data_IF_280325879649
#
_entry.id   IF_280325879649
#
_cell.length_a   1.000
_cell.length_b   1.000
_cell.length_c   1.000
_cell.angle_alpha   90.00
_cell.angle_beta   90.00
_cell.angle_gamma   90.00
#
_symmetry.space_group_name_H-M   'P 1'
#
loop_
_entity.id
_entity.type
_entity.pdbx_description
1 polymer ?
#
# COMPACT_ATOMS: atom_id res chain seq x y z
N UNK A 1 73.73 49.86 12.09
CA UNK A 1 72.72 48.97 10.99
C UNK A 1 71.70 48.24 11.42
N UNK A 2 70.59 48.70 11.54
CA UNK A 2 69.32 48.40 11.48
C UNK A 2 69.04 47.25 10.39
N UNK A 3 68.53 46.39 11.04
CA UNK A 3 68.03 45.10 9.85
C UNK A 3 66.62 45.80 9.19
N UNK A 4 66.18 44.82 8.43
CA UNK A 4 64.60 46.01 7.69
C UNK A 4 63.44 44.74 8.27
N UNK A 5 62.64 45.83 8.82
CA UNK A 5 61.19 44.96 8.69
C UNK A 5 60.44 44.55 8.03
N UNK A 6 60.01 43.04 8.26
CA UNK A 6 59.15 42.31 7.66
C UNK A 6 57.54 42.85 7.46
N UNK A 7 57.04 43.05 6.66
CA UNK A 7 55.61 43.18 6.36
C UNK A 7 54.91 42.10 6.50
N UNK A 8 53.66 42.00 7.68
CA UNK A 8 52.69 40.83 7.69
C UNK A 8 51.73 41.07 6.41
N UNK A 9 51.78 39.48 5.46
CA UNK A 9 50.69 39.14 5.16
C UNK A 9 49.60 39.01 5.79
N UNK A 10 47.79 39.70 5.54
CA UNK A 10 47.08 39.38 5.89
C UNK A 10 46.53 38.17 5.50
N UNK A 11 45.97 37.02 6.26
CA UNK A 11 45.44 36.13 5.54
C UNK A 11 44.16 36.43 5.00
N UNK A 12 43.41 36.38 4.04
CA UNK A 12 42.39 36.13 4.02
C UNK A 12 41.33 35.09 3.92
N UNK A 13 40.10 35.03 4.80
CA UNK A 13 39.57 34.44 4.84
C UNK A 13 38.60 33.59 3.62
N UNK A 14 38.73 32.50 3.16
CA UNK A 14 37.69 31.63 2.05
C UNK A 14 36.94 31.53 2.92
N UNK A 15 36.12 32.71 2.53
CA UNK A 15 34.19 32.39 2.38
C UNK A 15 34.03 30.93 1.76
N UNK A 16 33.56 29.68 2.50
CA UNK A 16 32.56 28.66 2.11
C UNK A 16 31.65 29.13 0.97
N UNK A 17 31.98 28.65 -0.36
CA UNK A 17 30.98 28.89 -1.48
C UNK A 17 29.59 28.06 -1.37
N UNK A 18 28.74 28.72 -0.98
CA UNK A 18 27.05 28.08 -0.16
C UNK A 18 27.17 26.87 -1.66
N UNK A 19 26.91 25.89 -1.51
CA UNK A 19 27.02 24.32 -2.40
C UNK A 19 25.25 24.39 -2.33
N UNK A 20 24.63 24.29 -3.48
CA UNK A 20 23.20 23.80 -3.34
C UNK A 20 23.04 22.11 -3.21
N UNK A 21 23.04 21.44 -2.48
CA UNK A 21 22.68 20.16 -2.71
C UNK A 21 21.04 19.43 -2.93
N UNK A 22 20.99 18.33 -3.84
CA UNK A 22 19.72 17.90 -4.31
C UNK A 22 19.58 16.17 -3.86
N UNK A 23 18.98 15.92 -2.80
CA UNK A 23 18.59 14.32 -3.06
C UNK A 23 17.65 13.65 -3.72
N UNK A 24 17.72 12.59 -4.43
CA UNK A 24 16.99 11.35 -4.63
C UNK A 24 17.02 10.08 -4.32
N UNK A 25 15.72 10.28 -4.08
CA UNK A 25 15.27 8.69 -3.11
C UNK A 25 14.25 8.22 -3.70
N UNK A 26 14.21 7.22 -4.23
CA UNK A 26 12.78 6.04 -4.60
C UNK A 26 12.20 5.46 -3.98
N UNK A 27 10.76 5.00 -4.29
CA UNK A 27 10.26 4.01 -3.87
C UNK A 27 10.02 2.88 -4.00
N UNK A 28 10.04 1.97 -4.15
CA UNK A 28 9.88 0.31 -4.79
C UNK A 28 8.26 0.41 -5.04
N UNK A 29 7.39 -0.48 -5.77
CA UNK A 29 6.36 -0.64 -6.05
C UNK A 29 5.08 -0.57 -5.34
N UNK A 30 4.14 0.23 -5.23
CA UNK A 30 2.63 -0.23 -4.96
C UNK A 30 1.64 0.46 -5.99
N UNK A 31 0.32 -0.29 -6.03
CA UNK A 31 -0.35 -0.45 -6.96
C UNK A 31 -2.02 -0.19 -6.35
N UNK A 32 -2.23 1.41 -5.89
CA UNK A 32 -3.34 1.61 -5.76
C UNK A 32 -3.02 2.81 -4.52
N UNK A 33 -2.87 4.06 -4.92
CA UNK A 33 -4.04 5.22 -4.17
C UNK A 33 -3.85 6.34 -4.99
N UNK A 34 -5.02 7.19 -5.44
CA UNK A 34 -5.06 8.28 -5.63
C UNK A 34 -4.88 9.12 -4.28
N UNK A 35 -3.93 10.13 -4.18
CA UNK A 35 -3.99 11.04 -2.88
C UNK A 35 -3.99 12.18 -3.51
N UNK A 36 -5.16 13.16 -3.10
CA UNK A 36 -5.46 14.57 -2.53
C UNK A 36 -3.94 14.64 -1.28
N UNK A 37 -3.60 15.95 -1.74
CA UNK A 37 -2.74 16.54 -0.34
C UNK A 37 -3.93 17.71 0.06
N UNK A 38 -3.91 17.46 1.66
CA UNK A 38 -4.15 18.62 2.54
C UNK A 38 -2.79 18.92 3.34
N UNK A 39 -2.98 20.00 3.78
CA UNK A 39 -1.87 20.85 4.26
C UNK A 39 -1.70 20.54 5.91
N UNK A 40 -0.58 20.11 6.29
CA UNK A 40 -0.10 19.87 7.43
C UNK A 40 -0.50 22.02 8.19
N UNK A 41 -1.09 21.53 9.30
CA UNK A 41 -0.86 22.94 9.99
C UNK A 41 -0.24 21.95 11.73
N UNK A 42 0.72 23.14 11.34
CA UNK A 42 1.32 23.22 13.00
C UNK A 42 0.96 23.80 14.32
N UNK A 43 0.33 23.12 15.33
CA UNK A 43 0.09 23.34 16.31
C UNK A 43 1.29 23.45 18.10
N UNK A 44 1.65 24.57 18.27
CA UNK A 44 2.30 24.89 19.67
C UNK A 44 1.96 24.70 20.59
N UNK A 45 2.53 23.21 21.15
CA UNK A 45 1.84 23.09 22.47
C UNK A 45 2.49 24.11 23.75
N UNK A 46 1.24 24.72 23.96
CA UNK A 46 1.00 25.50 25.60
C UNK A 46 0.44 24.84 26.24
N UNK A 47 1.04 25.05 27.40
CA UNK A 47 0.20 24.28 28.60
C UNK A 47 -0.55 25.46 29.14
N UNK A 48 -1.75 24.71 29.88
CA UNK A 48 -2.65 25.11 31.01
C UNK A 48 -3.81 24.19 30.93
N UNK A 49 -4.48 23.85 32.24
CA UNK A 49 -4.96 23.24 32.86
C UNK A 49 -6.77 22.61 32.89
N UNK A 50 -7.29 21.18 32.70
CA UNK A 50 -8.06 20.63 33.49
C UNK A 50 -9.50 21.41 33.44
N UNK A 51 -10.03 21.40 32.89
CA UNK A 51 -11.72 21.54 32.88
C UNK A 51 -12.40 20.02 32.64
N UNK A 52 -13.02 19.59 33.08
CA UNK A 52 -13.89 18.53 33.18
C UNK A 52 -15.16 18.97 32.30
N UNK A 53 -15.48 18.01 31.12
CA UNK A 53 -16.73 18.56 30.40
C UNK A 53 -17.63 17.07 30.46
N UNK A 54 -18.49 16.97 30.69
CA UNK A 54 -19.28 16.30 30.75
C UNK A 54 -20.03 16.10 28.76
N UNK A 55 -19.29 14.31 28.33
CA UNK A 55 -19.61 14.17 27.09
C UNK A 55 -21.07 13.72 26.81
N UNK A 56 -21.52 14.02 25.96
CA UNK A 56 -23.21 13.13 25.41
C UNK A 56 -22.78 12.27 24.56
N UNK A 57 -23.61 10.85 25.11
CA UNK A 57 -23.86 10.09 24.28
C UNK A 57 -25.01 10.15 23.54
N UNK A 58 -25.10 10.66 22.04
CA UNK A 58 -26.12 10.56 21.39
C UNK A 58 -25.90 10.65 19.95
N UNK A 59 -26.37 9.78 18.77
CA UNK A 59 -26.58 9.81 17.52
C UNK A 59 -25.70 9.23 16.81
N UNK A 60 -25.34 7.68 16.80
CA UNK A 60 -24.64 7.03 16.04
C UNK A 60 -25.28 5.81 14.73
N UNK A 61 -27.05 5.67 15.64
CA UNK A 61 -27.71 4.99 15.10
C UNK A 61 -28.65 4.84 13.83
N UNK A 62 -28.71 6.15 13.35
CA UNK A 62 -29.48 6.62 12.20
C UNK A 62 -29.02 6.21 10.67
N UNK A 63 -27.04 6.32 10.95
CA UNK A 63 -27.03 5.79 9.46
C UNK A 63 -26.59 4.31 9.00
N UNK A 64 -26.45 3.65 9.99
CA UNK A 64 -26.71 2.09 9.83
C UNK A 64 -27.86 1.51 9.36
N UNK A 65 -28.75 1.89 10.00
CA UNK A 65 -30.52 1.40 9.99
C UNK A 65 -31.03 1.61 8.32
N UNK A 66 -30.39 2.83 7.56
CA UNK A 66 -30.62 2.89 6.18
C UNK A 66 -29.87 1.95 5.46
N UNK A 67 -28.57 1.70 5.84
CA UNK A 67 -27.96 0.89 5.00
C UNK A 67 -28.54 -0.82 4.53
N UNK A 68 -29.17 -0.78 5.69
CA UNK A 68 -29.99 -2.52 5.81
C UNK A 68 -31.22 -2.35 5.29
N UNK A 69 -31.77 -1.40 5.34
CA UNK A 69 -33.13 -0.88 4.56
C UNK A 69 -32.96 -0.84 2.96
N UNK A 70 -32.07 -0.43 2.51
CA UNK A 70 -31.65 -0.26 1.01
C UNK A 70 -31.40 -1.69 0.64
N UNK A 71 -30.56 -2.64 0.92
CA UNK A 71 -30.03 -3.90 0.63
C UNK A 71 -31.13 -4.61 0.71
N UNK A 72 -32.13 -5.09 1.84
CA UNK A 72 -33.53 -5.77 1.44
C UNK A 72 -34.70 -5.42 0.38
N UNK A 73 -34.45 -4.08 0.26
CA UNK A 73 -35.79 -3.66 -0.77
C UNK A 73 -34.83 -4.13 -2.12
N UNK A 74 -33.77 -4.04 -2.34
CA UNK A 74 -32.94 -4.39 -3.50
C UNK A 74 -32.51 -5.67 -4.37
N UNK A 75 -33.01 -6.39 -2.71
CA UNK A 75 -33.18 -8.07 -3.16
C UNK A 75 -34.22 -8.75 -3.24
N UNK A 76 -35.50 -7.77 -2.45
CA UNK A 76 -36.53 -8.19 -2.44
C UNK A 76 -37.22 -7.50 -4.45
N UNK A 77 -36.99 -6.69 -5.06
CA UNK A 77 -37.22 -6.56 -6.32
C UNK A 77 -36.30 -6.96 -7.33
N UNK A 78 -35.47 -7.45 -7.22
CA UNK A 78 -34.13 -8.22 -8.15
C UNK A 78 -34.92 -9.56 -8.08
N UNK A 79 -35.36 -9.82 -6.94
CA UNK A 79 -36.09 -11.55 -7.04
C UNK A 79 -37.50 -11.25 -7.66
N UNK A 80 -38.17 -10.15 -7.47
CA UNK A 80 -39.90 -9.98 -8.16
C UNK A 80 -39.52 -9.78 -9.65
N UNK A 81 -38.38 -9.49 -10.24
CA UNK A 81 -37.90 -8.86 -11.15
C UNK A 81 -37.77 -10.52 -12.23
N UNK A 82 -36.60 -11.06 -11.58
CA UNK A 82 -36.54 -12.39 -11.95
C UNK A 82 -38.00 -13.39 -12.06
N UNK A 83 -38.67 -13.40 -11.27
CA UNK A 83 -39.89 -14.38 -11.41
C UNK A 83 -40.71 -13.78 -12.28
N UNK A 84 -40.95 -12.04 -12.22
CA UNK A 84 -41.99 -11.95 -13.62
C UNK A 84 -41.39 -12.35 -14.92
N UNK A 85 -40.07 -12.20 -14.82
CA UNK A 85 -39.56 -12.25 -16.62
C UNK A 85 -39.54 -14.03 -16.65
N UNK A 86 -39.31 -14.75 -15.62
CA UNK A 86 -39.37 -16.27 -15.78
C UNK A 86 -41.36 -16.60 -15.93
N UNK A 87 -42.07 -15.91 -15.44
CA UNK A 87 -43.17 -16.54 -15.42
C UNK A 87 -43.86 -16.03 -16.70
N UNK A 88 -43.30 -14.63 -17.26
CA UNK A 88 -43.67 -13.85 -18.23
C UNK A 88 -43.45 -15.05 -19.94
N UNK A 89 -42.23 -15.07 -19.88
CA UNK A 89 -41.89 -16.45 -20.71
C UNK A 89 -42.54 -17.42 -20.63
N UNK A 90 -42.77 -18.04 -19.56
CA UNK A 90 -43.60 -19.50 -19.19
C UNK A 90 -44.78 -19.01 -20.25
N UNK A 91 -45.42 -17.71 -19.57
CA UNK A 91 -46.76 -17.79 -20.11
C UNK A 91 -46.80 -17.43 -21.79
N UNK A 92 -46.25 -16.96 -22.60
CA UNK A 92 -45.92 -16.92 -23.82
C UNK A 92 -45.48 -18.12 -24.41
N UNK A 93 -44.80 -19.16 -23.80
CA UNK A 93 -44.21 -20.36 -24.32
C UNK A 93 -45.28 -21.40 -24.21
N UNK A 94 -46.47 -20.95 -24.28
CA UNK A 94 -48.15 -21.67 -23.79
C UNK A 94 -48.31 -22.61 -24.88
N UNK A 95 -47.11 -23.75 -25.08
CA UNK A 95 -48.11 -24.96 -25.75
C UNK A 95 -49.19 -25.77 -24.96
N UNK A 96 -50.46 -24.90 -25.35
CA UNK A 96 -51.59 -25.57 -25.57
C UNK A 96 -51.47 -27.58 -26.18
N UNK A 97 -51.58 -28.11 -25.08
CA UNK A 97 -51.95 -29.57 -25.43
C UNK A 97 -53.29 -29.69 -26.07
N UNK A 98 -53.18 -30.05 -27.42
CA UNK A 98 -54.33 -30.87 -28.06
C UNK A 98 -54.00 -30.79 -29.68
N UNK A 99 -52.89 -31.17 -30.06
CA UNK A 99 -53.97 -31.86 -31.90
C UNK A 99 -53.31 -30.59 -32.67
N UNK A 100 -52.44 -30.39 -32.78
CA UNK A 100 -51.29 -29.75 -33.80
C UNK A 100 -50.16 -29.08 -33.74
N UNK A 101 -49.57 -29.49 -34.98
CA UNK A 101 -48.03 -29.82 -35.55
C UNK A 101 -47.72 -28.32 -35.15
N UNK A 102 -47.15 -27.78 -33.74
CA UNK A 102 -46.67 -26.58 -33.78
C UNK A 102 -45.16 -26.39 -34.41
N UNK A 103 -45.09 -25.71 -35.39
CA UNK A 103 -43.20 -25.04 -35.65
C UNK A 103 -43.26 -24.45 -34.76
N UNK A 104 -41.79 -24.95 -33.96
CA UNK A 104 -41.08 -23.69 -33.23
C UNK A 104 -40.23 -23.14 -34.10
N UNK A 105 -40.69 -21.28 -34.15
CA UNK A 105 -39.56 -20.83 -34.63
C UNK A 105 -38.47 -20.10 -33.65
N UNK A 106 -37.05 -20.61 -34.22
CA UNK A 106 -36.10 -20.25 -33.74
C UNK A 106 -36.03 -18.75 -33.15
N UNK A 107 -35.63 -18.33 -32.09
CA UNK A 107 -36.09 -17.05 -31.18
C UNK A 107 -34.85 -16.11 -32.10
N UNK A 108 -34.09 -16.90 -33.02
CA UNK A 108 -33.76 -15.48 -33.93
C UNK A 108 -33.36 -14.58 -34.42
N UNK A 109 -35.24 -14.64 -34.80
CA UNK A 109 -35.58 -13.67 -35.92
C UNK A 109 -35.70 -12.16 -34.97
N UNK A 110 -36.08 -12.03 -34.29
CA UNK A 110 -36.48 -10.45 -33.30
C UNK A 110 -35.61 -9.49 -33.56
N UNK A 111 -36.36 -8.66 -34.66
CA UNK A 111 -35.20 -7.46 -34.88
C UNK A 111 -35.31 -6.71 -33.63
N UNK A 112 -33.86 -6.57 -32.62
CA UNK A 112 -33.81 -6.25 -31.66
C UNK A 112 -33.41 -6.93 -30.64
N UNK A 113 -33.00 -8.02 -30.55
CA UNK A 113 -31.76 -8.40 -30.34
C UNK A 113 -30.59 -8.52 -30.55
N UNK A 114 -30.03 -8.26 -31.25
CA UNK A 114 -28.90 -8.51 -32.19
C UNK A 114 -27.79 -8.27 -31.35
N UNK A 115 -27.83 -6.65 -30.63
CA UNK A 115 -26.52 -6.11 -29.31
C UNK A 115 -26.45 -6.60 -28.39
N UNK A 116 -27.79 -7.09 -27.66
CA UNK A 116 -27.85 -8.35 -26.42
C UNK A 116 -26.99 -9.27 -26.55
N UNK A 117 -27.44 -10.55 -27.61
CA UNK A 117 -26.53 -11.46 -27.74
C UNK A 117 -24.84 -11.09 -28.09
N UNK A 118 -24.68 -10.36 -28.50
CA UNK A 118 -23.27 -9.64 -28.77
C UNK A 118 -22.35 -9.08 -27.29
N UNK A 119 -23.26 -8.69 -26.80
CA UNK A 119 -22.80 -8.43 -25.20
C UNK A 119 -22.58 -9.21 -24.60
N UNK A 120 -23.87 -10.36 -24.43
CA UNK A 120 -23.85 -11.68 -23.65
C UNK A 120 -22.43 -12.36 -24.16
N UNK A 121 -22.15 -12.46 -25.29
CA UNK A 121 -21.16 -13.61 -26.07
C UNK A 121 -19.57 -12.70 -25.48
N UNK A 122 -19.52 -11.30 -25.43
CA UNK A 122 -18.34 -10.80 -24.95
C UNK A 122 -18.16 -10.97 -23.05
N UNK A 123 -18.85 -10.82 -22.31
CA UNK A 123 -19.34 -11.41 -21.04
C UNK A 123 -18.66 -12.43 -20.85
N UNK A 124 -19.05 -13.64 -21.45
CA UNK A 124 -18.38 -15.03 -21.69
C UNK A 124 -17.03 -15.02 -22.13
N UNK A 125 -17.05 -14.35 -23.27
CA UNK A 125 -15.35 -14.31 -23.68
C UNK A 125 -14.20 -14.08 -22.43
N UNK A 126 -15.04 -12.43 -21.29
CA UNK A 126 -13.96 -12.10 -20.38
C UNK A 126 -14.14 -12.91 -19.12
N UNK A 127 -14.86 -13.59 -18.73
CA UNK A 127 -15.22 -14.78 -18.06
C UNK A 127 -14.12 -15.94 -18.09
N UNK A 128 -13.65 -16.16 -19.25
CA UNK A 128 -12.83 -17.50 -19.22
C UNK A 128 -11.49 -17.07 -19.53
N UNK A 129 -11.58 -15.39 -19.84
CA UNK A 129 -10.15 -15.11 -19.56
C UNK A 129 -9.47 -14.58 -18.01
N UNK A 130 -10.94 -14.46 -17.21
CA UNK A 130 -10.43 -14.52 -15.54
C UNK A 130 -9.43 -15.80 -15.26
N UNK A 131 -10.71 -16.79 -15.40
CA UNK A 131 -10.16 -18.43 -15.25
C UNK A 131 -8.77 -18.42 -15.68
N UNK A 132 -8.66 -18.40 -16.50
CA UNK A 132 -7.05 -18.60 -17.47
C UNK A 132 -5.97 -17.69 -17.16
N UNK A 133 -6.50 -16.31 -16.62
CA UNK A 133 -5.57 -15.24 -15.91
C UNK A 133 -5.26 -16.25 -14.77
N UNK A 134 -6.60 -16.92 -13.48
CA UNK A 134 -6.39 -16.89 -12.30
C UNK A 134 -5.93 -18.49 -12.39
N UNK A 135 -5.99 -19.26 -13.27
CA UNK A 135 -5.02 -20.61 -13.51
C UNK A 135 -3.45 -20.24 -13.61
N UNK A 136 -3.25 -19.22 -14.21
CA UNK A 136 -2.05 -18.88 -14.83
C UNK A 136 -1.18 -17.92 -13.65
N UNK A 137 -1.87 -17.62 -12.69
CA UNK A 137 -1.37 -17.08 -11.60
C UNK A 137 -1.08 -18.36 -10.74
N UNK A 138 -2.12 -18.99 -10.21
CA UNK A 138 -1.89 -20.73 -9.30
C UNK A 138 -0.70 -21.97 -10.13
N UNK A 139 -0.70 -21.22 -11.31
CA UNK A 139 0.76 -21.64 -11.90
C UNK A 139 2.01 -21.36 -11.63
N UNK A 140 1.80 -19.91 -11.52
CA UNK A 140 3.00 -18.91 -11.02
C UNK A 140 3.38 -18.94 -9.62
N UNK A 141 2.45 -19.21 -8.59
CA UNK A 141 2.72 -19.76 -7.78
C UNK A 141 3.52 -20.84 -7.05
N UNK A 142 3.12 -21.96 -7.67
CA UNK A 142 3.94 -23.09 -7.99
C UNK A 142 5.54 -23.22 -8.84
N UNK A 143 5.42 -21.90 -9.70
CA UNK A 143 6.77 -21.57 -10.46
C UNK A 143 7.91 -20.94 -9.97
N UNK A 144 7.50 -20.02 -8.70
CA UNK A 144 8.34 -19.14 -8.01
C UNK A 144 8.63 -20.38 -6.64
N UNK A 145 10.13 -20.12 -6.86
CA UNK A 145 10.92 -21.02 -5.84
C UNK A 145 11.11 -19.83 -4.47
N UNK A 146 10.25 -19.85 -4.19
CA UNK A 146 10.08 -19.08 -2.80
C UNK A 146 10.21 -20.73 -2.07
N UNK A 147 11.39 -21.47 -2.45
CA UNK A 147 11.61 -22.63 -0.91
C UNK A 147 11.51 -21.41 0.29
N UNK A 148 10.42 -21.85 0.88
CA UNK A 148 9.82 -22.64 2.12
C UNK A 148 8.57 -23.07 2.54
N UNK A 149 8.09 -24.61 2.54
CA UNK A 149 7.24 -24.69 3.36
C UNK A 149 8.01 -24.93 4.87
N UNK A 150 8.45 -23.76 5.34
CA UNK A 150 8.97 -23.54 7.05
C UNK A 150 7.29 -23.42 7.96
N UNK A 151 7.28 -24.33 7.63
CA UNK A 151 6.13 -24.62 9.07
C UNK A 151 6.04 -23.36 9.72
N UNK A 152 5.23 -22.54 10.04
CA UNK A 152 5.35 -20.86 11.55
C UNK A 152 5.11 -22.57 12.43
N UNK A 153 5.58 -22.72 13.58
CA UNK A 153 5.73 -23.78 14.25
C UNK A 153 5.40 -22.29 15.27
N UNK A 154 5.76 -21.26 15.72
CA UNK A 154 5.21 -20.35 16.44
C UNK A 154 4.20 -19.40 15.83
N UNK A 155 3.32 -19.50 15.31
CA UNK A 155 2.05 -19.33 14.56
C UNK A 155 1.06 -19.44 15.33
N UNK A 156 0.19 -18.81 16.06
CA UNK A 156 -1.07 -19.12 17.32
C UNK A 156 -2.04 -19.82 16.67
N UNK A 157 -2.35 -19.64 15.41
CA UNK A 157 -3.44 -20.32 14.81
C UNK A 157 -3.33 -21.68 14.24
N UNK A 158 -1.93 -22.65 14.85
CA UNK A 158 -1.66 -23.69 14.95
C UNK A 158 -1.05 -24.09 16.15
N UNK A 159 -1.37 -23.94 17.20
CA UNK A 159 -1.69 -23.58 18.74
C UNK A 159 -0.07 -23.58 19.53
N UNK A 160 0.16 -22.95 18.68
CA UNK A 160 1.66 -21.52 19.78
C UNK A 160 1.02 -20.99 21.01
N UNK A 161 1.85 -20.56 22.10
CA UNK A 161 1.23 -19.91 22.87
C UNK A 161 2.17 -18.72 23.22
N UNK A 162 2.36 -17.98 23.73
CA UNK A 162 3.25 -17.06 24.88
C UNK A 162 3.36 -17.54 26.06
N UNK A 163 4.69 -17.48 26.81
CA UNK A 163 4.78 -17.77 28.48
C UNK A 163 5.02 -16.68 28.60
N UNK A 164 4.20 -16.13 29.64
CA UNK A 164 4.19 -14.93 30.40
C UNK A 164 5.22 -14.80 31.45
N UNK A 165 5.69 -16.04 31.73
CA UNK A 165 6.84 -16.04 33.13
C UNK A 165 8.22 -15.80 32.53
N UNK A 166 8.17 -15.73 30.63
CA UNK A 166 9.49 -15.38 30.17
C UNK A 166 9.44 -14.63 29.08
N UNK A 167 8.20 -13.43 29.44
CA UNK A 167 8.01 -12.60 28.73
C UNK A 167 8.00 -11.38 29.48
N UNK A 168 8.92 -10.17 28.88
CA UNK A 168 8.94 -9.07 29.61
C UNK A 168 7.39 -8.20 29.92
N UNK A 169 7.49 -7.54 30.79
CA UNK A 169 5.96 -7.03 31.27
C UNK A 169 5.88 -5.77 30.49
N UNK A 170 4.58 -5.37 29.72
CA UNK A 170 3.25 -4.91 29.08
C UNK A 170 3.41 -3.55 29.54
N UNK A 171 3.52 -2.43 28.51
CA UNK A 171 3.37 -1.45 28.86
C UNK A 171 1.60 -0.91 29.70
N UNK A 172 1.13 -0.49 30.95
CA UNK A 172 0.12 -0.85 31.77
C UNK A 172 -1.19 -0.23 31.58
N UNK A 173 -0.98 0.17 30.14
CA UNK A 173 -2.39 0.79 29.85
C UNK A 173 -3.53 -0.11 29.41
N UNK A 174 -4.86 -0.04 29.86
CA UNK A 174 -5.75 -0.92 29.60
C UNK A 174 -6.10 -1.38 28.06
N UNK A 175 -5.35 -0.38 27.14
CA UNK A 175 -5.50 -0.60 25.65
C UNK A 175 -4.42 -0.99 25.23
N UNK A 176 -3.25 -1.89 26.48
CA UNK A 176 -1.87 -2.33 25.60
C UNK A 176 -2.47 -3.67 24.98
N UNK A 177 -1.80 -3.78 23.88
CA UNK A 177 -1.88 -5.05 22.61
C UNK A 177 -1.20 -6.50 23.53
N UNK A 178 -1.93 -6.79 23.42
CA UNK A 178 -1.13 -8.27 24.61
C UNK A 178 0.09 -9.13 23.53
N UNK A 179 1.02 -9.37 24.18
CA UNK A 179 2.25 -10.28 23.86
C UNK A 179 1.59 -11.54 22.62
N UNK A 180 0.39 -11.66 22.47
CA UNK A 180 -0.04 -13.06 21.69
C UNK A 180 -0.16 -11.99 20.24
N UNK A 181 -0.43 -11.22 20.28
CA UNK A 181 -0.92 -10.61 18.90
C UNK A 181 0.84 -10.89 17.94
N UNK A 182 1.82 -10.68 18.61
CA UNK A 182 3.04 -11.10 17.86
C UNK A 182 3.54 -12.53 17.10
N UNK A 183 1.89 -13.52 17.53
CA UNK A 183 2.12 -14.94 16.96
C UNK A 183 0.54 -15.10 16.14
N UNK A 184 0.01 -13.77 15.68
CA UNK A 184 -0.85 -13.77 14.22
C UNK A 184 0.05 -13.50 13.39
N UNK A 185 -1.09 -13.98 11.95
CA UNK A 185 -0.44 -13.47 10.51
C UNK A 185 -1.68 -13.56 9.94
N UNK A 186 -2.00 -12.56 9.19
CA UNK A 186 -1.30 -11.34 8.90
C UNK A 186 -1.22 -10.45 10.37
N UNK A 187 -0.38 -9.60 10.59
CA UNK A 187 -0.27 -8.59 11.55
C UNK A 187 -0.89 -7.74 10.76
N UNK A 188 -2.64 -7.35 11.98
CA UNK A 188 -2.52 -5.86 11.63
C UNK A 188 -2.05 -5.13 12.31
N UNK A 189 -2.33 -3.68 11.08
CA UNK A 189 -1.34 -2.32 11.81
C UNK A 189 -1.78 -1.45 12.64
N UNK A 190 -0.74 -1.02 12.99
CA UNK A 190 -0.80 -0.52 14.60
C UNK A 190 -1.34 -1.95 15.42
N UNK A 191 -1.10 -3.14 15.42
CA UNK A 191 -1.10 -4.42 16.39
C UNK A 191 0.01 -4.48 17.10
N UNK A 192 0.96 -3.88 17.28
CA UNK A 192 2.25 -4.19 18.08
C UNK A 192 2.45 -4.30 19.31
N UNK A 193 2.79 -5.56 20.01
CA UNK A 193 3.29 -5.27 21.12
C UNK A 193 4.35 -4.63 21.81
N UNK A 194 3.86 -3.68 22.60
CA UNK A 194 5.27 -2.98 23.19
C UNK A 194 5.59 -3.02 24.80
N UNK A 195 6.86 -3.57 25.04
CA UNK A 195 6.92 -3.58 26.50
C UNK A 195 8.15 -2.08 26.44
N UNK A 196 8.34 -2.07 28.25
CA UNK A 196 8.85 -1.03 28.77
C UNK A 196 10.02 -1.46 28.84
N UNK A 197 11.13 -0.34 28.25
CA UNK A 197 12.43 -0.44 28.04
C UNK A 197 13.20 -0.65 26.88
N UNK A 198 14.67 0.11 26.62
CA UNK A 198 15.37 -0.57 25.89
C UNK A 198 15.61 -2.69 25.37
N UNK A 199 14.99 -3.06 26.29
CA UNK A 199 15.61 -4.56 26.38
C UNK A 199 14.37 -5.06 26.77
N UNK A 200 13.90 -5.97 26.16
CA UNK A 200 12.93 -7.33 26.19
C UNK A 200 13.14 -8.28 25.82
N UNK A 201 12.37 -9.20 26.41
CA UNK A 201 12.22 -10.99 25.85
C UNK A 201 10.81 -11.32 25.32
N UNK A 202 10.21 -12.76 24.75
CA UNK A 202 9.05 -13.46 24.65
C UNK A 202 9.62 -14.22 24.65
N UNK A 203 8.77 -15.23 25.36
CA UNK A 203 8.71 -16.64 25.58
C UNK A 203 7.75 -17.29 25.03
N UNK A 204 7.84 -17.67 23.38
CA UNK A 204 6.93 -18.76 22.99
C UNK A 204 7.18 -19.99 22.94
N UNK A 205 6.23 -20.72 23.20
CA UNK A 205 5.74 -22.35 23.31
C UNK A 205 5.02 -22.42 21.56
N UNK A 206 6.13 -23.56 21.28
CA UNK A 206 5.85 -23.59 19.47
C UNK A 206 4.66 -24.68 19.87
N UNK A 207 3.80 -25.16 18.86
CA UNK A 207 3.22 -25.29 18.40
C UNK A 207 3.46 -27.54 18.59
N UNK A 208 4.32 -27.75 17.76
CA UNK A 208 5.13 -29.05 18.26
C UNK A 208 6.69 -28.50 18.05
N UNK A 209 7.07 -29.67 18.98
CA UNK A 209 8.70 -29.82 19.29
C UNK A 209 9.42 -29.96 17.70
N UNK A 210 10.71 -29.06 17.32
CA UNK A 210 10.85 -29.17 16.08
C UNK A 210 12.53 -28.62 16.13
N UNK A 211 12.87 -29.07 15.16
CA UNK A 211 14.43 -28.24 14.92
C UNK A 211 14.96 -27.39 14.08
N UNK A 212 14.78 -25.87 14.89
CA UNK A 212 14.88 -24.76 14.54
C UNK A 212 15.64 -24.44 13.36
N UNK A 213 15.67 -24.12 12.64
CA UNK A 213 15.94 -23.85 11.29
C UNK A 213 16.51 -22.45 10.82
N UNK A 214 15.23 -21.92 11.06
CA UNK A 214 15.55 -20.62 10.41
C UNK A 214 14.75 -19.57 11.48
N UNK A 215 14.80 -18.23 11.78
CA UNK A 215 13.36 -17.55 12.32
C UNK A 215 13.10 -15.97 11.55
N UNK A 216 12.12 -15.77 11.59
CA UNK A 216 11.43 -14.63 10.62
C UNK A 216 11.19 -13.23 11.56
N UNK A 217 11.34 -12.20 11.03
CA UNK A 217 10.96 -10.88 11.80
C UNK A 217 10.32 -9.78 11.14
N UNK A 218 8.95 -9.28 10.81
CA UNK A 218 8.04 -8.52 10.23
C UNK A 218 8.05 -7.62 11.52
N UNK A 219 8.22 -6.43 10.59
CA UNK A 219 8.23 -5.03 11.01
C UNK A 219 6.58 -4.82 10.12
N UNK A 220 5.76 -3.86 10.72
CA UNK A 220 4.83 -3.21 9.44
C UNK A 220 5.96 -2.24 8.21
N UNK A 221 6.06 -2.89 7.25
CA UNK A 221 6.67 -1.44 6.53
C UNK A 221 5.64 -0.32 6.63
N UNK A 222 6.73 0.67 7.01
CA UNK A 222 5.67 2.35 6.97
C UNK A 222 6.40 1.86 5.52
N UNK A 223 4.66 2.65 4.96
CA UNK A 223 4.67 2.99 3.81
C UNK A 223 6.09 4.10 2.92
N UNK A 224 6.28 3.49 1.93
CA UNK A 224 7.58 4.73 1.55
C UNK A 224 9.14 4.79 2.57
N UNK A 225 9.62 3.41 2.27
CA UNK A 225 11.00 2.87 2.41
C UNK A 225 11.69 3.84 1.46
N UNK A 226 12.08 5.35 1.60
CA UNK A 226 12.84 5.52 0.36
C UNK A 226 14.47 4.98 0.07
N UNK A 227 14.58 4.59 -0.69
CA UNK A 227 16.11 4.38 -1.51
C UNK A 227 16.99 5.61 -2.10
N UNK A 228 17.94 5.57 -1.57
CA UNK A 228 18.77 7.30 -1.62
C UNK A 228 19.20 6.59 -2.71
N UNK A 229 19.10 7.08 -4.03
CA UNK A 229 19.83 6.65 -5.44
C UNK A 229 21.57 7.36 -6.22
N UNK A 230 20.83 8.94 -5.27
CA UNK A 230 22.02 9.47 -5.76
C UNK A 230 21.97 10.84 -4.70
N UNK A 231 23.22 11.47 -4.21
CA UNK A 231 23.21 12.89 -4.10
C UNK A 231 23.97 13.46 -4.84
N UNK A 232 23.53 15.08 -5.28
CA UNK A 232 24.18 15.73 -6.28
C UNK A 232 24.29 16.90 -6.07
N UNK A 233 24.72 17.60 -6.25
CA UNK A 233 24.78 19.90 -6.45
C UNK A 233 24.93 19.98 -7.85
N UNK A 234 23.67 20.79 -8.37
CA UNK A 234 24.09 21.44 -8.89
C UNK A 234 24.59 22.64 -9.19
N UNK A 235 25.50 22.81 -10.24
CA UNK A 235 26.69 23.83 -10.50
C UNK A 235 26.03 25.12 -11.31
N UNK A 236 25.54 25.79 -10.98
CA UNK A 236 25.14 27.00 -11.48
C UNK A 236 26.40 27.70 -12.72
N UNK A 237 27.40 27.55 -12.21
CA UNK A 237 28.19 28.39 -12.86
C UNK A 237 29.21 26.98 -14.30
N UNK A 238 28.61 26.60 -14.35
CA UNK A 238 29.09 25.30 -15.58
C UNK A 238 28.94 26.03 -16.63
N UNK A 239 29.61 25.63 -17.71
CA UNK A 239 28.98 26.28 -18.84
C UNK A 239 27.85 25.75 -20.06
N UNK A 240 27.68 24.21 -19.09
CA UNK A 240 26.49 23.65 -19.70
C UNK A 240 25.36 23.79 -18.71
N UNK A 241 24.49 24.08 -19.68
CA UNK A 241 22.93 23.99 -18.68
C UNK A 241 22.39 22.86 -18.78
N UNK A 242 22.53 22.23 -18.65
CA UNK A 242 22.27 20.47 -18.33
C UNK A 242 22.84 19.55 -18.35
N UNK A 243 23.16 19.17 -16.93
CA UNK A 243 24.20 18.74 -15.66
C UNK A 243 23.42 16.97 -15.64
N UNK A 244 24.22 16.00 -15.93
CA UNK A 244 23.50 14.54 -15.64
C UNK A 244 24.39 14.06 -14.63
N UNK A 245 23.76 13.58 -13.31
CA UNK A 245 24.58 12.76 -12.35
C UNK A 245 24.46 11.54 -12.91
N UNK A 246 25.46 10.21 -12.45
CA UNK A 246 25.23 8.81 -12.39
C UNK A 246 24.74 8.35 -11.11
N UNK A 247 23.44 7.53 -11.12
CA UNK A 247 23.13 6.67 -9.86
C UNK A 247 24.45 6.16 -8.97
N UNK A 248 24.44 6.56 -7.73
CA UNK A 248 25.95 6.00 -7.09
C UNK A 248 24.92 4.75 -6.02
N UNK A 249 23.91 4.47 -5.83
CA UNK A 249 23.36 3.32 -5.09
C UNK A 249 23.85 2.17 -5.81
N UNK A 250 24.10 1.23 -4.74
CA UNK A 250 24.19 -0.23 -5.51
C UNK A 250 23.00 -0.89 -5.64
N UNK A 251 22.29 -0.51 -4.78
CA UNK A 251 20.78 -1.78 -4.85
C UNK A 251 20.20 -1.03 -6.21
N UNK A 252 20.23 0.32 -6.70
CA UNK A 252 19.80 0.59 -8.22
C UNK A 252 20.08 -0.34 -9.38
N UNK A 253 21.19 -1.40 -9.16
CA UNK A 253 21.72 -1.99 -10.33
C UNK A 253 20.77 -3.17 -10.38
N UNK A 254 19.85 -3.33 -8.82
CA UNK A 254 19.47 -5.17 -9.14
C UNK A 254 18.04 -4.30 -8.62
N UNK A 255 17.42 -3.45 -8.37
CA UNK A 255 15.87 -3.30 -8.31
C UNK A 255 15.37 -2.21 -9.31
N UNK A 256 14.38 -2.51 -9.66
CA UNK A 256 13.42 -1.63 -10.47
C UNK A 256 12.72 -0.39 -9.82
N UNK A 257 12.58 0.25 -10.23
CA UNK A 257 11.60 1.79 -9.92
C UNK A 257 10.95 2.40 -10.84
N UNK A 258 9.69 2.44 -10.19
CA UNK A 258 8.26 2.92 -11.12
C UNK A 258 8.24 4.33 -10.81
N UNK A 259 8.87 4.62 -9.74
CA UNK A 259 8.24 5.94 -9.13
C UNK A 259 9.73 6.61 -8.35
N UNK A 260 9.74 7.58 -8.52
CA UNK A 260 11.21 8.55 -8.51
C UNK A 260 10.95 9.58 -7.88
N UNK A 261 11.35 9.91 -6.54
CA UNK A 261 11.21 11.47 -5.88
C UNK A 261 12.22 12.07 -5.94
N UNK A 262 12.31 13.23 -5.90
CA UNK A 262 13.81 14.54 -5.95
C UNK A 262 13.68 15.13 -5.12
N UNK A 263 14.34 15.51 -4.31
CA UNK A 263 14.25 16.13 -2.98
C UNK A 263 15.28 17.53 -3.21
N UNK A 264 14.75 18.47 -3.17
CA UNK A 264 15.97 19.84 -3.53
C UNK A 264 16.20 19.97 -2.09
N UNK A 265 17.77 19.86 -1.54
CA UNK A 265 17.59 20.28 -0.37
C UNK A 265 18.23 21.80 0.10
N UNK A 266 18.90 22.43 -0.86
CA UNK A 266 19.00 23.97 -0.58
C UNK A 266 19.24 24.74 -2.27
N UNK A 267 19.15 26.17 -2.15
CA UNK A 267 19.50 26.75 -3.80
C UNK A 267 20.46 27.43 -3.74
N UNK A 268 20.82 28.63 -4.50
CA UNK A 268 21.85 29.26 -5.04
C UNK A 268 21.14 30.48 -3.68
N UNK A 269 21.22 31.06 -2.52
CA UNK A 269 21.00 32.34 -2.14
C UNK A 269 19.66 32.90 -2.44
N UNK A 270 18.83 31.91 -3.13
CA UNK A 270 17.17 32.61 -3.82
C UNK A 270 16.05 32.23 -2.95
N UNK A 271 15.39 33.57 -2.46
CA UNK A 271 14.39 33.47 -2.26
C UNK A 271 13.19 32.61 -2.14
N UNK A 272 13.42 32.07 -3.54
CA UNK A 272 12.46 30.68 -4.08
C UNK A 272 13.55 29.95 -4.65
N UNK A 273 13.06 28.84 -4.62
CA UNK A 273 13.50 27.80 -5.79
C UNK A 273 12.49 27.46 -7.01
N UNK A 274 13.58 27.39 -8.33
CA UNK A 274 12.95 27.12 -9.72
C UNK A 274 13.71 25.96 -10.52
N UNK A 275 12.63 24.96 -10.54
CA UNK A 275 13.42 23.96 -11.55
C UNK A 275 12.60 23.92 -12.79
N UNK A 276 13.29 23.58 -13.93
CA UNK A 276 13.37 23.84 -14.66
C UNK A 276 13.06 22.59 -15.60
N UNK A 277 13.60 21.68 -15.54
CA UNK A 277 13.71 19.97 -16.16
C UNK A 277 14.23 19.35 -15.09
N UNK A 278 13.67 17.87 -15.07
CA UNK A 278 14.19 17.32 -14.79
C UNK A 278 14.22 15.90 -15.52
N UNK A 279 15.29 14.84 -15.86
CA UNK A 279 15.42 13.71 -16.46
C UNK A 279 15.41 12.51 -15.70
N UNK A 280 14.99 11.22 -15.84
CA UNK A 280 14.98 10.41 -15.13
C UNK A 280 15.64 9.28 -16.75
N UNK A 281 16.69 8.30 -16.26
CA UNK A 281 17.31 7.84 -17.35
C UNK A 281 17.49 6.35 -17.00
N UNK A 282 17.13 5.23 -17.63
CA UNK A 282 17.32 4.07 -17.64
C UNK A 282 17.78 3.14 -18.57
N UNK A 283 17.59 1.92 -18.45
CA UNK A 283 17.63 0.72 -19.43
C UNK A 283 16.76 0.28 -19.91
N UNK A 284 16.14 -0.06 -20.80
CA UNK A 284 14.58 -0.67 -21.25
C UNK A 284 15.04 -1.92 -21.25
N UNK A 285 14.53 -2.94 -20.47
CA UNK A 285 15.17 -4.72 -20.64
C UNK A 285 14.37 -5.57 -21.43
#
# INVERSE_FOLDING_TARGET
MAPPRAKARKWYNIHEEPQAGIGISLTPFSPDDSIQVAPCRYIRSSSQPLAVGASAHGTSWVKTGFIWLFTIFFTAFQTWCCTFAVSTVLYKFGCTPEGSTTVCIPLEILPGFGPFFRLQHRLAQMSGKIDDMQYKLSRLEDQLPLDFHNRDFALWGLGAQVIPELTSRDEGDANAVLPSAVLDDPPLLGECWEFMGRRGQIGIQLSDAANITAMSLSQPFDESVLVPLVHAHYNATSPQSRQIFAVTSPVAKVVRFDIVVVEVLDNWGGESTCLYHIGVHGLED
#
